data_IF_254760393564
#
_entry.id   IF_254760393564
#
_cell.length_a   1.000
_cell.length_b   1.000
_cell.length_c   1.000
_cell.angle_alpha   90.00
_cell.angle_beta   90.00
_cell.angle_gamma   90.00
#
_symmetry.space_group_name_H-M   'P 1'
#
loop_
_entity.id
_entity.type
_entity.pdbx_description
1 polymer ?
#
# COMPACT_ATOMS: atom_id res chain seq x y z
N UNK A 1 11.43 -33.09 28.41
CA UNK A 1 11.67 -31.82 27.79
C UNK A 1 11.15 -31.20 27.42
N UNK A 2 10.02 -31.31 26.71
CA UNK A 2 9.22 -30.58 26.06
C UNK A 2 7.91 -29.71 26.60
N UNK A 3 7.79 -30.14 27.49
CA UNK A 3 6.57 -29.68 28.54
C UNK A 3 6.74 -29.06 29.66
N UNK A 4 8.24 -29.08 29.95
CA UNK A 4 8.55 -27.62 30.76
C UNK A 4 8.95 -26.57 29.91
N UNK A 5 9.58 -26.58 28.72
CA UNK A 5 9.74 -25.68 27.83
C UNK A 5 8.38 -25.22 27.58
N UNK A 6 7.81 -25.71 27.07
CA UNK A 6 6.02 -25.34 26.74
C UNK A 6 5.09 -23.91 28.09
N UNK A 7 6.02 -24.87 28.96
CA UNK A 7 5.26 -24.47 30.31
C UNK A 7 5.71 -22.83 30.65
N UNK A 8 7.05 -22.72 30.02
CA UNK A 8 8.01 -21.66 30.32
C UNK A 8 7.77 -20.56 29.63
N UNK A 9 7.44 -20.66 28.18
CA UNK A 9 7.04 -20.04 26.92
C UNK A 9 5.73 -19.81 27.37
N UNK A 10 3.98 -20.43 28.10
CA UNK A 10 3.38 -19.82 28.23
C UNK A 10 3.62 -19.06 29.73
N UNK A 11 4.13 -19.16 30.33
CA UNK A 11 4.34 -18.36 31.35
C UNK A 11 4.94 -16.90 30.99
N UNK A 12 5.45 -16.83 30.34
CA UNK A 12 6.57 -15.82 29.21
C UNK A 12 5.62 -15.04 28.66
N UNK A 13 4.73 -15.87 27.68
CA UNK A 13 3.38 -14.98 27.39
C UNK A 13 2.41 -14.53 28.18
N UNK A 14 2.12 -14.71 28.69
CA UNK A 14 0.94 -14.30 29.90
C UNK A 14 1.79 -13.36 30.53
N UNK A 15 2.65 -13.50 30.94
CA UNK A 15 3.58 -12.01 32.00
C UNK A 15 3.94 -10.81 30.39
N UNK A 16 4.50 -11.36 29.53
CA UNK A 16 4.23 -10.17 28.28
C UNK A 16 2.84 -9.51 27.90
N UNK A 17 2.07 -10.38 28.31
CA UNK A 17 0.29 -9.71 27.79
C UNK A 17 0.09 -9.02 28.72
N UNK A 18 0.13 -9.52 29.92
CA UNK A 18 0.06 -8.61 31.47
C UNK A 18 0.73 -7.33 31.35
N UNK A 19 1.77 -6.78 31.39
CA UNK A 19 2.48 -6.18 31.39
C UNK A 19 2.66 -5.09 30.22
N UNK A 20 2.26 -5.90 29.00
CA UNK A 20 1.24 -4.52 28.21
C UNK A 20 -0.04 -4.03 28.47
N UNK A 21 -0.54 -4.82 28.83
CA UNK A 21 -1.90 -4.12 29.16
C UNK A 21 -1.61 -2.98 30.48
N UNK A 22 -1.06 -3.59 31.37
CA UNK A 22 -0.87 -2.18 32.51
C UNK A 22 -0.01 -1.30 32.11
N UNK A 23 1.31 -1.51 30.82
CA UNK A 23 1.78 -0.21 30.62
C UNK A 23 2.34 0.00 29.31
N UNK A 24 1.52 -0.34 28.74
CA UNK A 24 1.42 -0.59 26.87
C UNK A 24 0.84 0.76 26.55
N UNK A 25 -0.14 1.18 27.05
CA UNK A 25 -1.25 2.31 27.04
C UNK A 25 -1.49 3.41 28.00
N UNK A 26 0.07 3.87 28.49
CA UNK A 26 0.22 4.62 29.44
C UNK A 26 1.56 5.51 29.15
N UNK A 27 1.84 6.43 29.45
CA UNK A 27 3.15 6.93 29.44
C UNK A 27 4.18 6.56 30.12
N UNK A 28 4.26 5.44 30.16
CA UNK A 28 5.39 4.77 31.06
C UNK A 28 6.75 4.29 30.60
N UNK A 29 7.60 4.70 31.47
CA UNK A 29 9.29 3.78 30.64
C UNK A 29 8.78 2.51 29.37
N UNK A 30 8.38 0.99 29.74
CA UNK A 30 7.67 0.55 29.25
C UNK A 30 7.64 1.02 27.88
N UNK A 31 6.68 1.74 27.68
CA UNK A 31 5.98 2.26 26.57
C UNK A 31 6.99 2.97 25.69
N UNK A 32 7.61 4.04 26.36
CA UNK A 32 8.55 4.76 25.79
C UNK A 32 9.68 4.18 25.02
N UNK A 33 10.01 2.87 25.61
CA UNK A 33 10.86 1.63 25.07
C UNK A 33 10.50 0.96 23.93
N UNK A 34 9.68 0.64 23.83
CA UNK A 34 8.95 0.40 22.53
C UNK A 34 8.76 1.09 21.92
N UNK A 35 8.18 2.37 21.89
CA UNK A 35 7.86 3.59 20.65
C UNK A 35 9.50 3.97 20.48
N UNK A 36 10.53 3.81 21.06
CA UNK A 36 11.71 3.81 20.36
C UNK A 36 12.01 2.95 19.62
N UNK A 37 11.75 1.89 20.28
CA UNK A 37 12.04 0.43 19.39
C UNK A 37 11.73 0.63 18.13
N UNK A 38 10.02 1.13 17.94
CA UNK A 38 8.96 0.92 16.77
C UNK A 38 9.67 1.83 15.89
N UNK A 39 10.34 3.42 16.33
CA UNK A 39 10.77 4.53 15.84
C UNK A 39 12.59 3.76 15.22
N UNK A 40 13.06 3.10 15.58
CA UNK A 40 14.26 3.17 14.78
C UNK A 40 14.50 1.77 14.20
N UNK A 41 13.29 1.29 14.18
CA UNK A 41 13.06 0.14 13.02
C UNK A 41 12.20 0.73 11.81
N UNK A 42 11.71 2.12 12.11
CA UNK A 42 11.19 2.37 11.04
C UNK A 42 12.54 3.49 9.88
N UNK A 43 13.16 3.93 10.71
CA UNK A 43 14.15 4.97 10.22
C UNK A 43 15.17 3.61 9.52
N UNK A 44 15.80 4.15 7.93
CA UNK A 44 16.67 3.60 7.16
C UNK A 44 17.90 3.89 7.60
N UNK A 45 18.57 3.93 7.97
CA UNK A 45 20.08 4.54 8.43
C UNK A 45 20.85 4.51 7.54
N UNK A 46 20.94 3.44 6.74
CA UNK A 46 22.19 3.64 5.48
C UNK A 46 21.82 2.59 4.60
N UNK A 47 21.72 2.99 3.13
CA UNK A 47 21.59 2.55 2.10
C UNK A 47 22.79 2.48 0.76
N UNK A 48 22.79 1.49 -0.06
CA UNK A 48 23.89 1.14 -1.08
C UNK A 48 23.47 1.94 -2.24
N UNK A 49 24.24 2.84 -2.68
CA UNK A 49 23.80 2.90 -4.14
C UNK A 49 24.38 2.32 -5.24
N UNK A 50 24.15 2.80 -6.28
CA UNK A 50 24.13 1.85 -7.78
C UNK A 50 26.19 1.92 -8.01
N UNK A 51 26.65 3.00 -7.32
CA UNK A 51 28.56 2.90 -7.50
C UNK A 51 29.04 1.72 -6.40
N UNK A 52 28.32 1.50 -5.21
CA UNK A 52 28.72 0.51 -4.09
C UNK A 52 28.73 0.95 -3.01
N UNK A 53 28.49 2.49 -3.21
CA UNK A 53 29.16 3.24 -1.64
C UNK A 53 27.58 3.17 -0.89
N UNK A 54 27.64 3.70 0.16
CA UNK A 54 27.04 3.42 1.42
C UNK A 54 26.74 4.66 2.05
N UNK A 55 25.69 5.01 1.52
CA UNK A 55 24.98 6.72 2.21
C UNK A 55 24.35 6.50 3.60
N UNK A 56 23.98 7.40 4.34
CA UNK A 56 23.46 7.86 5.22
C UNK A 56 22.55 9.11 5.38
N UNK A 57 22.65 9.37 4.46
CA UNK A 57 21.82 10.87 4.64
C UNK A 57 20.46 10.75 4.28
N UNK A 58 19.59 11.18 4.72
CA UNK A 58 17.71 11.23 4.26
C UNK A 58 17.87 10.90 2.86
N UNK A 59 18.75 12.65 2.45
CA UNK A 59 18.43 13.12 0.89
C UNK A 59 18.76 11.65 -0.07
N UNK A 60 19.96 11.34 0.37
CA UNK A 60 20.73 10.98 -0.75
C UNK A 60 19.90 9.06 -0.71
N UNK A 61 19.54 8.59 0.75
CA UNK A 61 18.70 7.47 0.89
C UNK A 61 17.33 7.71 0.22
N UNK A 62 16.91 8.70 0.14
CA UNK A 62 15.66 9.28 -0.97
C UNK A 62 15.93 8.89 -2.16
N UNK A 63 16.99 9.44 -2.81
CA UNK A 63 17.08 9.36 -3.87
C UNK A 63 17.85 7.68 -4.37
N UNK A 64 18.20 7.47 -3.45
CA UNK A 64 18.50 6.05 -4.02
C UNK A 64 17.36 5.06 -3.92
N UNK A 65 16.38 5.10 -3.19
CA UNK A 65 14.94 4.48 -3.27
C UNK A 65 13.99 4.79 -4.44
N UNK A 66 14.27 6.07 -4.80
CA UNK A 66 13.69 6.69 -5.72
C UNK A 66 14.17 5.94 -7.39
N UNK A 67 15.46 6.50 -7.76
CA UNK A 67 15.68 6.07 -8.73
C UNK A 67 15.80 4.52 -8.98
N UNK A 68 15.93 3.71 -7.64
CA UNK A 68 16.20 1.88 -7.71
C UNK A 68 14.32 1.61 -8.37
N UNK A 69 13.24 1.98 -7.68
CA UNK A 69 11.95 1.39 -7.47
C UNK A 69 11.37 2.51 -8.79
N UNK A 70 11.72 3.95 -9.37
CA UNK A 70 11.64 4.60 -10.47
C UNK A 70 12.28 3.53 -12.20
N UNK A 71 13.25 2.82 -11.73
CA UNK A 71 14.33 1.87 -12.64
C UNK A 71 13.09 0.89 -13.00
N UNK A 72 13.35 0.21 -11.46
CA UNK A 72 12.31 -0.94 -11.64
C UNK A 72 10.96 -0.78 -12.12
N UNK A 73 10.30 0.11 -12.19
CA UNK A 73 9.00 0.10 -12.53
C UNK A 73 8.95 0.88 -13.70
N UNK A 74 10.18 0.91 -14.29
CA UNK A 74 9.80 1.92 -15.41
C UNK A 74 9.36 0.70 -16.84
N UNK A 75 9.04 1.46 -18.11
CA UNK A 75 8.08 0.65 -19.03
C UNK A 75 9.47 -0.02 -19.90
N UNK A 76 9.31 -0.98 -20.28
CA UNK A 76 10.49 -1.84 -21.38
C UNK A 76 9.89 -1.39 -22.69
N UNK A 77 10.75 -0.44 -22.94
CA UNK A 77 10.65 0.21 -24.06
C UNK A 77 10.34 -0.41 -25.89
N UNK A 78 10.91 -1.66 -25.38
CA UNK A 78 10.79 -2.90 -26.71
C UNK A 78 9.67 -4.03 -26.20
N UNK A 79 8.58 -3.00 -26.64
CA UNK A 79 7.55 -4.05 -27.05
C UNK A 79 7.23 -4.52 -28.57
N UNK A 80 7.47 -6.12 -28.50
CA UNK A 80 6.56 -6.04 -30.08
C UNK A 80 5.42 -6.69 -29.95
N UNK A 81 4.86 -5.27 -30.74
CA UNK A 81 3.89 -5.10 -30.87
C UNK A 81 2.75 -6.43 -31.91
N UNK A 82 3.63 -6.66 -32.89
CA UNK A 82 3.18 -8.46 -33.39
C UNK A 82 3.28 -9.50 -32.90
N UNK A 83 4.10 -9.40 -31.97
CA UNK A 83 4.11 -10.97 -30.70
C UNK A 83 3.04 -10.37 -30.28
N UNK A 84 2.84 -9.61 -29.40
CA UNK A 84 1.52 -9.23 -28.69
C UNK A 84 0.46 -9.49 -29.25
N UNK A 85 0.02 -8.63 -30.49
CA UNK A 85 -1.26 -9.06 -31.40
C UNK A 85 -1.28 -10.56 -31.44
N UNK A 86 -0.40 -11.16 -32.08
CA UNK A 86 -0.65 -12.75 -32.09
C UNK A 86 -0.95 -13.58 -31.17
N UNK A 87 -0.16 -13.33 -30.06
CA UNK A 87 -0.31 -13.54 -28.64
C UNK A 87 -1.87 -13.96 -27.93
N UNK A 88 -2.28 -12.50 -28.55
CA UNK A 88 -3.39 -11.93 -28.32
C UNK A 88 -5.40 -12.66 -29.15
N UNK A 89 -4.52 -12.80 -29.99
CA UNK A 89 -5.21 -14.03 -31.19
C UNK A 89 -4.94 -15.42 -30.80
N UNK A 90 -4.60 -15.35 -30.25
CA UNK A 90 -4.32 -17.03 -29.86
C UNK A 90 -5.47 -17.24 -28.68
N UNK A 91 -5.82 -16.36 -27.65
CA UNK A 91 -7.24 -16.24 -26.55
C UNK A 91 -8.34 -16.91 -27.28
N UNK A 92 -8.46 -17.98 -26.85
CA UNK A 92 -9.82 -18.55 -27.39
C UNK A 92 -11.06 -18.09 -26.76
N UNK A 93 -11.09 -17.59 -25.87
CA UNK A 93 -12.10 -17.05 -24.49
C UNK A 93 -12.10 -15.78 -24.48
N UNK A 94 -13.03 -15.01 -25.10
CA UNK A 94 -13.42 -13.63 -24.92
C UNK A 94 -15.17 -13.09 -24.15
N UNK A 95 -15.10 -11.90 -24.05
CA UNK A 95 -16.01 -11.30 -23.10
C UNK A 95 -17.20 -11.60 -24.56
N UNK A 96 -18.42 -11.57 -23.80
CA UNK A 96 -19.13 -11.87 -24.64
C UNK A 96 -20.06 -10.61 -25.52
N UNK A 97 -20.27 -10.02 -26.50
CA UNK A 97 -20.79 -8.68 -26.82
C UNK A 97 -22.06 -8.07 -25.87
N UNK A 98 -22.46 -8.69 -25.34
CA UNK A 98 -24.04 -8.54 -24.56
C UNK A 98 -22.81 -7.75 -23.08
N UNK A 99 -21.95 -8.99 -22.62
CA UNK A 99 -21.30 -8.32 -21.78
C UNK A 99 -20.17 -7.40 -21.55
N UNK A 100 -19.91 -7.03 -22.93
CA UNK A 100 -19.15 -6.05 -23.28
C UNK A 100 -19.64 -4.91 -23.03
N UNK A 101 -20.35 -4.66 -23.49
CA UNK A 101 -21.46 -3.43 -23.60
C UNK A 101 -21.59 -3.08 -22.38
N UNK A 102 -22.25 -4.30 -21.66
CA UNK A 102 -22.52 -3.81 -19.96
C UNK A 102 -21.17 -3.10 -19.07
N UNK A 103 -19.86 -3.80 -19.61
CA UNK A 103 -18.77 -3.33 -18.53
C UNK A 103 -18.07 -1.84 -19.28
N UNK A 104 -18.54 -1.70 -20.40
CA UNK A 104 -18.38 -0.04 -21.04
C UNK A 104 -19.46 0.97 -20.74
N UNK A 105 -20.41 0.76 -20.16
CA UNK A 105 -21.25 1.79 -19.47
C UNK A 105 -21.04 2.96 -18.47
N UNK A 106 -21.87 3.39 -18.20
CA UNK A 106 -21.20 4.48 -17.29
C UNK A 106 -21.07 4.11 -15.81
N UNK A 107 -20.46 3.82 -14.85
CA UNK A 107 -20.38 3.89 -13.41
C UNK A 107 -21.69 4.21 -13.01
N UNK A 108 -22.41 3.64 -12.40
CA UNK A 108 -23.64 3.77 -11.34
C UNK A 108 -23.24 4.36 -10.09
N UNK A 109 -24.57 4.89 -9.64
CA UNK A 109 -24.40 5.52 -7.72
C UNK A 109 -24.28 4.31 -7.64
N UNK A 110 -25.08 3.38 -7.60
CA UNK A 110 -24.72 1.73 -6.44
C UNK A 110 -23.66 1.25 -7.03
N UNK A 111 -23.51 1.35 -8.06
CA UNK A 111 -21.81 0.33 -8.22
C UNK A 111 -21.47 1.40 -7.32
N UNK A 112 -20.74 2.43 -7.13
CA UNK A 112 -19.55 2.88 -6.51
C UNK A 112 -20.64 2.87 -4.56
N UNK A 113 -21.59 2.68 -4.31
CA UNK A 113 -21.81 2.76 -2.86
C UNK A 113 -21.49 1.55 -2.83
N UNK A 114 -21.97 0.23 -3.59
CA UNK A 114 -21.09 -1.33 -3.35
C UNK A 114 -19.91 -1.25 -3.25
N UNK A 115 -19.10 -0.51 -3.88
CA UNK A 115 -18.24 -0.84 -3.98
C UNK A 115 -17.31 -0.09 -2.53
N UNK A 116 -17.85 0.57 -2.33
CA UNK A 116 -17.23 1.51 -1.00
C UNK A 116 -17.96 0.70 0.28
N UNK A 117 -19.12 0.03 0.13
CA UNK A 117 -19.84 -0.86 1.20
C UNK A 117 -18.74 -2.09 1.23
N UNK A 118 -17.59 -2.74 0.15
CA UNK A 118 -17.33 -4.17 0.61
C UNK A 118 -15.77 -3.77 0.97
N UNK A 119 -15.65 -2.37 1.11
CA UNK A 119 -14.10 -1.66 1.63
C UNK A 119 -13.90 -2.29 2.85
N UNK A 120 -12.99 -2.78 3.67
CA UNK A 120 -12.98 -3.19 5.09
C UNK A 120 -12.41 -1.81 5.88
N UNK A 121 -13.20 -1.44 6.76
CA UNK A 121 -12.89 -0.67 8.23
C UNK A 121 -11.53 -0.52 8.19
N UNK A 122 -11.30 0.45 9.21
CA UNK A 122 -9.75 0.69 9.19
C UNK A 122 -8.68 0.51 8.68
N UNK A 123 -9.43 0.97 7.69
CA UNK A 123 -7.69 0.82 6.41
C UNK A 123 -6.60 2.39 6.35
N UNK A 124 -5.49 2.42 6.47
CA UNK A 124 -5.01 3.86 6.26
C UNK A 124 -5.31 4.52 5.43
N UNK A 125 -5.72 5.81 6.03
CA UNK A 125 -5.58 6.76 4.34
C UNK A 125 -4.75 7.26 3.66
N UNK A 126 -4.81 8.12 2.97
CA UNK A 126 -4.01 8.58 2.00
C UNK A 126 -3.12 10.07 2.58
N UNK A 127 -2.59 10.90 1.95
CA UNK A 127 -2.11 12.32 2.06
C UNK A 127 -2.72 13.14 2.84
N UNK A 128 -4.82 12.85 2.35
CA UNK A 128 -5.39 13.70 2.93
C UNK A 128 -6.30 13.33 4.14
N UNK A 129 -5.47 12.19 4.52
CA UNK A 129 -6.12 11.27 6.03
C UNK A 129 -7.58 11.50 5.79
N UNK A 130 -8.31 11.08 4.80
CA UNK A 130 -9.70 10.97 4.68
C UNK A 130 -10.11 9.44 4.57
N UNK A 131 -10.68 8.36 6.02
CA UNK A 131 -10.70 7.39 5.99
C UNK A 131 -12.02 6.84 4.62
N UNK A 132 -12.41 5.77 4.59
CA UNK A 132 -13.49 5.01 3.77
C UNK A 132 -14.69 5.41 4.84
N UNK A 133 -14.73 5.14 6.08
CA UNK A 133 -15.77 5.89 7.11
C UNK A 133 -16.59 6.83 6.51
N UNK A 134 -15.67 8.10 6.74
CA UNK A 134 -16.26 9.13 5.91
C UNK A 134 -17.27 9.38 4.48
N UNK A 135 -16.44 8.58 3.59
CA UNK A 135 -16.74 8.35 2.56
C UNK A 135 -18.28 7.55 2.72
N UNK A 136 -18.50 6.36 3.63
CA UNK A 136 -19.94 5.70 4.00
C UNK A 136 -20.42 6.58 4.57
N UNK A 137 -20.19 7.62 5.69
CA UNK A 137 -21.32 8.21 6.46
C UNK A 137 -21.70 9.45 5.86
N UNK A 138 -20.92 9.91 4.78
CA UNK A 138 -21.62 11.33 3.92
C UNK A 138 -21.93 11.22 2.10
N UNK A 139 -22.24 9.62 2.22
CA UNK A 139 -22.52 9.17 1.05
C UNK A 139 -23.44 9.62 0.13
N UNK A 140 -24.85 9.81 1.22
CA UNK A 140 -25.76 10.28 0.54
C UNK A 140 -25.54 12.11 0.07
N UNK A 141 -24.22 12.60 0.52
CA UNK A 141 -24.20 14.01 0.04
C UNK A 141 -23.20 13.94 -1.39
N UNK A 142 -21.84 13.42 -0.69
CA UNK A 142 -20.94 13.40 -2.30
C UNK A 142 -21.12 12.38 -2.40
N UNK A 143 -22.10 11.01 -2.98
CA UNK A 143 -21.80 9.84 -3.73
C UNK A 143 -22.52 10.51 -5.32
N UNK A 144 -22.96 11.16 -5.52
CA UNK A 144 -22.97 11.54 -6.55
C UNK A 144 -21.81 12.56 -7.51
N UNK A 145 -21.51 13.31 -6.83
CA UNK A 145 -19.93 14.04 -7.02
C UNK A 145 -19.07 13.02 -7.48
N UNK A 146 -18.72 12.09 -6.35
CA UNK A 146 -17.55 10.84 -6.88
C UNK A 146 -17.85 9.98 -7.98
N UNK A 147 -19.34 9.77 -8.18
CA UNK A 147 -19.87 9.16 -9.22
C UNK A 147 -19.51 9.69 -10.51
N UNK A 148 -19.30 11.19 -10.76
CA UNK A 148 -19.11 12.18 -11.61
C UNK A 148 -17.58 12.13 -11.79
N UNK A 149 -17.29 12.29 -11.30
CA UNK A 149 -15.43 12.10 -11.08
C UNK A 149 -14.85 10.64 -11.57
N UNK A 150 -15.58 9.75 -11.37
CA UNK A 150 -15.11 8.17 -11.68
C UNK A 150 -15.55 7.84 -13.23
N UNK A 151 -16.72 8.68 -14.18
CA UNK A 151 -17.39 8.70 -14.46
C UNK A 151 -16.26 9.51 -15.93
N UNK A 152 -15.75 10.55 -15.28
CA UNK A 152 -14.60 11.48 -15.48
C UNK A 152 -13.26 10.94 -16.27
N UNK A 153 -12.89 10.19 -15.09
CA UNK A 153 -12.27 9.73 -15.16
C UNK A 153 -11.67 8.83 -16.23
N UNK A 154 -13.13 7.59 -16.16
CA UNK A 154 -13.16 6.32 -17.29
C UNK A 154 -13.23 7.16 -19.04
N UNK A 155 -13.93 8.23 -19.00
CA UNK A 155 -13.78 8.77 -20.48
C UNK A 155 -12.54 9.54 -20.49
N UNK A 156 -11.52 10.17 -20.12
CA UNK A 156 -10.42 11.15 -20.29
C UNK A 156 -9.42 9.86 -20.40
N UNK A 157 -9.45 8.45 -19.50
CA UNK A 157 -8.57 7.66 -19.33
C UNK A 157 -7.58 8.00 -18.44
N UNK A 158 -7.76 8.68 -17.70
CA UNK A 158 -6.65 9.56 -16.74
C UNK A 158 -7.64 9.36 -15.00
N UNK A 159 -6.72 9.16 -14.17
CA UNK A 159 -7.15 9.84 -12.93
C UNK A 159 -6.59 11.35 -12.26
N UNK A 160 -7.16 11.29 -11.26
CA UNK A 160 -6.90 13.03 -10.66
C UNK A 160 -5.15 13.30 -10.49
N UNK A 161 -4.87 14.64 -9.93
CA UNK A 161 -3.49 14.14 -9.37
C UNK A 161 -3.54 13.81 -8.07
N UNK A 162 -4.30 13.97 -7.24
CA UNK A 162 -4.65 13.56 -5.67
C UNK A 162 -4.48 11.61 -5.58
N UNK A 163 -5.40 11.56 -6.77
CA UNK A 163 -5.69 9.92 -6.85
C UNK A 163 -4.44 9.20 -7.63
N UNK A 164 -3.03 9.94 -8.05
CA UNK A 164 -2.17 9.18 -8.55
C UNK A 164 -0.85 9.41 -7.12
N UNK A 165 -1.21 10.31 -6.23
CA UNK A 165 -0.39 10.59 -5.56
C UNK A 165 -0.26 9.95 -4.41
N UNK A 166 0.51 9.49 -4.01
CA UNK A 166 0.83 8.15 -3.19
C UNK A 166 2.26 8.54 -2.32
N UNK A 167 1.70 8.28 0.09
CA UNK A 167 2.78 8.38 0.81
C UNK A 167 3.79 7.15 0.50
N UNK A 168 4.71 7.00 0.35
CA UNK A 168 5.30 5.66 -0.03
C UNK A 168 6.11 5.33 1.33
N UNK A 169 5.73 3.97 2.29
CA UNK A 169 6.22 3.36 3.10
C UNK A 169 7.30 2.46 2.58
N UNK A 170 8.58 2.40 3.34
CA UNK A 170 9.28 1.52 2.83
C UNK A 170 9.36 0.04 4.67
N UNK A 171 8.84 -1.34 4.21
CA UNK A 171 9.18 -2.17 4.57
C UNK A 171 10.22 -2.64 4.75
N UNK A 172 11.10 -3.52 6.01
CA UNK A 172 12.15 -4.18 5.67
C UNK A 172 11.80 -5.62 5.07
N UNK A 173 12.18 -6.27 4.52
CA UNK A 173 12.64 -7.79 3.80
C UNK A 173 14.06 -8.28 4.76
N UNK A 174 13.84 -9.94 4.78
CA UNK A 174 14.47 -10.57 5.62
C UNK A 174 15.88 -10.07 4.41
N UNK A 175 16.99 -10.37 4.70
CA UNK A 175 18.55 -9.69 3.64
C UNK A 175 19.43 -8.92 4.67
N UNK A 176 20.27 -8.33 3.73
CA UNK A 176 21.15 -7.26 4.17
C UNK A 176 20.15 -5.73 3.87
N UNK A 177 19.74 -5.29 4.86
CA UNK A 177 19.11 -3.95 4.59
C UNK A 177 19.79 -2.65 4.17
N UNK A 178 20.97 -2.87 3.91
CA UNK A 178 21.59 -1.84 2.92
C UNK A 178 21.79 -1.92 1.68
N UNK A 179 21.08 -3.20 0.86
CA UNK A 179 20.42 -3.24 -0.02
C UNK A 179 18.93 -3.01 -0.42
N UNK A 180 19.11 -1.64 -1.54
CA UNK A 180 17.27 -1.34 -1.78
C UNK A 180 16.19 -2.54 -2.00
N UNK A 181 16.74 -3.66 -2.58
CA UNK A 181 15.90 -4.93 -3.39
C UNK A 181 15.59 -5.42 -1.93
N UNK A 182 15.84 -5.59 -0.83
CA UNK A 182 14.90 -5.73 0.48
C UNK A 182 14.28 -5.18 1.25
N UNK A 183 14.01 -4.09 0.52
CA UNK A 183 12.61 -3.33 0.79
C UNK A 183 11.80 -3.24 0.42
N UNK A 184 10.13 -3.58 0.84
CA UNK A 184 9.14 -3.50 0.18
C UNK A 184 8.15 -1.83 0.02
N UNK A 185 8.33 -1.21 -1.36
CA UNK A 185 7.02 -0.44 -1.03
C UNK A 185 6.10 -0.42 -1.01
N UNK A 186 5.08 0.52 -0.14
CA UNK A 186 3.70 0.06 -0.05
C UNK A 186 3.04 1.70 -0.12
N UNK A 187 2.59 2.11 -1.38
CA UNK A 187 1.74 3.52 -2.07
C UNK A 187 0.38 3.28 -1.13
N UNK A 188 0.59 4.28 0.06
CA UNK A 188 -0.82 4.66 0.45
C UNK A 188 -1.40 5.84 -0.44
N UNK A 189 -2.30 5.54 -1.39
CA UNK A 189 -3.34 6.47 -1.67
C UNK A 189 -4.45 6.68 -1.30
N UNK A 190 -4.94 7.73 -1.86
CA UNK A 190 -5.89 8.19 -0.65
C UNK A 190 -7.22 7.26 -1.25
N UNK A 191 -8.41 7.72 -0.78
CA UNK A 191 -9.26 6.46 -0.17
C UNK A 191 -10.21 6.75 -1.67
N UNK A 192 -10.35 8.33 -2.45
CA UNK A 192 -11.36 8.45 -3.19
C UNK A 192 -11.20 8.30 -4.52
#
# INVERSE_FOLDING_TARGET
MDNQLRSEVEGAFIRSLIKYLEDGEKPSAFFFRQESRRASKKIIKSVRNDSGDIVTNDNDISYVFHNFYSNLFSRELHVNHNLQNDFIKCLKQTVDPIDKDDLDRPITLEEVNAALVSTSNNKSPGIDGIPYEFYRKFFNVIGNDLTNVYNKIFSVGTLSVSQRTAVISLIPKKGDLENPKNWRPISLLNTD
#
